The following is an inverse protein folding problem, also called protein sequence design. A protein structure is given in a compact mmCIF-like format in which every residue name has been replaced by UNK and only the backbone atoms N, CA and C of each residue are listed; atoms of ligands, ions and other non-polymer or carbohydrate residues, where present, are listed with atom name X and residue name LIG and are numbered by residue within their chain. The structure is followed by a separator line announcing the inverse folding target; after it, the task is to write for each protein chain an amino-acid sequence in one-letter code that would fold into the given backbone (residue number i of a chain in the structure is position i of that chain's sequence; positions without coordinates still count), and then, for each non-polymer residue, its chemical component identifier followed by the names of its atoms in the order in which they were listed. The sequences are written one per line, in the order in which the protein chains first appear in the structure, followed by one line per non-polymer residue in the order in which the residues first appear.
data_IF_049520351701
#
_entry.id   IF_049520351701
#
_cell.length_a   1.000
_cell.length_b   1.000
_cell.length_c   1.000
_cell.angle_alpha   90.00
_cell.angle_beta   90.00
_cell.angle_gamma   90.00
#
_symmetry.space_group_name_H-M   'P 1'
#
loop_
_entity.id
_entity.type
_entity.pdbx_description
1 polymer ?
#
# COMPACT_ATOMS: atom_id res chain seq x y z
N UNK A 1 16.08 3.28 6.65
CA UNK A 1 14.88 2.89 7.73
C UNK A 1 15.43 4.00 8.92
N UNK A 2 15.99 4.57 9.01
CA UNK A 2 16.81 4.99 10.08
C UNK A 2 17.29 6.46 9.71
N UNK A 3 16.97 7.68 10.72
CA UNK A 3 17.68 8.95 10.24
C UNK A 3 18.89 9.03 9.91
N UNK A 4 19.56 8.16 10.76
CA UNK A 4 21.13 7.93 10.26
C UNK A 4 21.44 7.64 8.67
N UNK A 5 20.92 6.59 8.74
CA UNK A 5 20.92 6.16 6.76
C UNK A 5 20.16 7.46 5.91
N UNK A 6 19.45 8.00 6.10
CA UNK A 6 19.18 8.87 5.05
C UNK A 6 19.83 10.18 5.39
N UNK A 7 20.51 10.77 6.44
CA UNK A 7 21.21 11.71 6.86
C UNK A 7 22.82 11.26 5.70
N UNK A 8 23.34 10.45 5.86
CA UNK A 8 24.30 9.58 5.13
C UNK A 8 23.71 9.88 3.36
N UNK A 9 22.87 9.26 3.17
CA UNK A 9 22.64 9.44 1.50
C UNK A 9 22.03 10.67 1.35
N UNK A 10 21.41 11.76 2.25
CA UNK A 10 22.08 13.35 1.74
C UNK A 10 22.69 13.91 1.41
N UNK A 11 23.06 13.62 2.60
CA UNK A 11 25.29 13.80 2.43
C UNK A 11 26.21 13.31 1.38
N UNK A 12 25.94 12.59 0.37
CA UNK A 12 25.87 11.79 -0.41
C UNK A 12 25.69 12.08 -2.20
N UNK A 13 25.39 13.45 -2.16
CA UNK A 13 24.28 14.06 -2.99
C UNK A 13 23.10 13.59 -3.71
N UNK A 14 22.41 12.53 -3.07
CA UNK A 14 20.82 12.05 -3.89
C UNK A 14 19.91 13.26 -3.72
N UNK A 15 19.44 13.00 -4.57
CA UNK A 15 18.13 14.14 -5.20
C UNK A 15 16.16 13.09 -4.79
N UNK A 16 16.51 12.28 -4.23
CA UNK A 16 15.66 11.36 -3.40
C UNK A 16 15.58 10.11 -2.73
N UNK A 17 14.93 10.17 -1.59
CA UNK A 17 15.12 8.90 -0.56
C UNK A 17 13.99 8.32 -0.44
N UNK A 18 13.96 6.86 -0.63
CA UNK A 18 12.76 6.32 -0.25
C UNK A 18 12.56 5.45 0.77
N UNK A 19 12.25 5.94 1.78
CA UNK A 19 11.55 5.39 2.98
C UNK A 19 10.56 3.73 2.90
N UNK A 20 11.29 3.27 2.89
CA UNK A 20 10.86 1.84 2.00
C UNK A 20 10.25 0.84 4.14
N UNK A 21 9.43 0.67 3.75
CA UNK A 21 9.06 0.07 5.35
C UNK A 21 8.44 -1.40 5.37
N UNK A 22 9.12 -2.65 4.66
CA UNK A 22 9.15 -3.39 4.22
C UNK A 22 7.91 -4.13 3.47
N UNK A 23 7.51 -4.83 2.79
CA UNK A 23 6.43 -5.53 2.54
C UNK A 23 5.32 -5.14 2.87
N UNK A 24 4.27 -5.05 1.75
CA UNK A 24 2.85 -4.75 2.05
C UNK A 24 2.17 -5.92 3.02
N UNK A 25 1.44 -6.21 4.02
CA UNK A 25 0.85 -7.38 4.33
C UNK A 25 0.34 -8.24 2.94
N UNK A 26 -0.26 -7.94 2.37
CA UNK A 26 -0.74 -8.87 0.93
C UNK A 26 0.04 -9.58 0.53
N UNK A 27 1.34 -9.21 0.06
CA UNK A 27 2.44 -9.36 0.06
C UNK A 27 2.98 -10.77 0.24
N UNK A 28 3.00 -11.11 1.90
CA UNK A 28 3.47 -12.13 2.48
C UNK A 28 2.24 -12.83 3.32
N UNK A 29 1.52 -13.93 3.79
CA UNK A 29 1.12 -14.24 4.31
C UNK A 29 1.60 -14.52 5.93
N UNK A 30 2.65 -14.20 6.36
CA UNK A 30 4.07 -14.74 7.13
C UNK A 30 4.43 -13.20 8.39
N UNK A 31 4.22 -11.74 7.45
CA UNK A 31 4.90 -10.67 8.22
C UNK A 31 3.85 -10.08 9.40
N UNK A 32 4.26 -10.94 10.18
CA UNK A 32 3.49 -10.23 11.65
C UNK A 32 4.05 -9.28 12.20
N UNK A 33 4.40 -8.60 11.57
CA UNK A 33 5.01 -7.60 11.62
C UNK A 33 5.02 -6.03 11.69
N UNK A 34 3.45 -5.87 11.04
CA UNK A 34 3.02 -4.68 10.37
C UNK A 34 2.84 -3.53 11.57
N UNK A 35 3.62 -2.64 11.43
CA UNK A 35 3.60 -1.54 12.10
C UNK A 35 2.13 -0.19 11.56
N UNK A 36 1.47 0.11 12.73
CA UNK A 36 0.36 1.24 12.14
C UNK A 36 0.42 2.03 11.39
N UNK A 37 -0.28 2.46 10.54
CA UNK A 37 -0.20 3.84 10.21
C UNK A 37 0.55 4.74 10.76
N UNK A 38 -0.22 5.19 11.80
CA UNK A 38 0.20 6.06 12.95
C UNK A 38 1.66 5.81 13.41
N UNK A 39 2.76 4.56 13.44
CA UNK A 39 3.47 4.44 13.94
C UNK A 39 4.11 4.79 12.48
N UNK A 40 4.13 4.36 11.25
CA UNK A 40 4.50 4.56 9.90
C UNK A 40 4.80 6.32 9.48
N UNK A 41 3.47 6.68 9.93
CA UNK A 41 3.70 8.47 9.92
C UNK A 41 4.46 8.88 10.71
N UNK A 42 4.65 8.67 11.94
CA UNK A 42 5.98 9.28 12.96
C UNK A 42 6.98 9.16 12.27
N UNK A 43 7.15 7.66 11.94
CA UNK A 43 9.05 7.10 11.79
C UNK A 43 9.26 8.07 10.26
N UNK A 44 8.24 8.43 9.34
CA UNK A 44 8.64 8.96 7.87
C UNK A 44 8.26 10.53 8.64
N UNK A 45 7.85 10.68 9.35
CA UNK A 45 8.02 12.48 10.07
C UNK A 45 9.38 12.57 10.49
N UNK A 46 9.50 11.73 10.93
CA UNK A 46 10.98 11.69 11.29
C UNK A 46 12.19 11.58 10.99
N UNK A 47 12.15 10.64 9.66
CA UNK A 47 13.03 10.60 8.85
C UNK A 47 12.97 12.18 7.70
N UNK A 48 12.08 12.37 7.31
CA UNK A 48 11.69 13.67 6.44
C UNK A 48 11.96 14.73 7.04
N UNK A 49 12.38 14.89 8.30
CA UNK A 49 12.84 16.13 8.80
C UNK A 49 14.27 15.83 9.19
N UNK A 50 14.62 14.79 9.34
CA UNK A 50 16.15 14.83 9.19
C UNK A 50 17.24 14.81 7.85
N UNK A 51 16.34 14.59 6.68
CA UNK A 51 16.58 14.74 5.26
C UNK A 51 16.60 16.19 5.05
N UNK A 52 15.36 17.02 4.91
CA UNK A 52 15.15 18.48 4.74
C UNK A 52 16.09 19.08 5.95
N UNK A 53 16.62 18.67 6.82
CA UNK A 53 17.44 19.42 7.75
C UNK A 53 18.97 19.90 7.04
N UNK A 54 19.28 18.69 6.38
CA UNK A 54 20.19 18.94 5.16
C UNK A 54 20.18 19.44 4.01
N UNK A 55 19.35 18.71 3.55
CA UNK A 55 18.96 19.54 2.04
C UNK A 55 17.03 19.59 1.63
N UNK A 56 16.56 20.87 2.05
CA UNK A 56 14.78 21.25 1.80
C UNK A 56 14.65 20.65 0.19
N UNK A 57 15.25 19.96 -0.62
CA UNK A 57 15.17 19.83 -1.87
C UNK A 57 14.70 18.73 -2.24
N UNK A 58 15.78 17.48 -1.39
CA UNK A 58 15.27 16.21 -1.28
C UNK A 58 14.25 15.89 -1.06
N UNK A 59 13.58 14.75 -2.42
CA UNK A 59 12.52 14.28 -2.51
C UNK A 59 12.44 13.25 -1.35
N UNK A 60 11.19 13.27 -0.97
CA UNK A 60 11.02 11.89 0.19
C UNK A 60 9.75 11.37 -0.05
N UNK A 61 10.19 10.08 -0.78
CA UNK A 61 9.07 9.03 -0.58
C UNK A 61 9.00 7.75 0.11
N UNK A 62 8.08 7.45 0.26
CA UNK A 62 7.48 6.05 0.96
C UNK A 62 7.47 4.89 0.09
N UNK A 63 7.70 4.13 0.86
CA UNK A 63 7.57 2.68 0.09
C UNK A 63 7.41 1.40 0.74
N UNK A 64 6.58 0.41 0.56
CA UNK A 64 5.95 -0.56 1.09
C UNK A 64 5.36 -0.08 2.90
N UNK A 65 5.08 -1.21 3.55
CA UNK A 65 4.44 -0.40 5.10
C UNK A 65 2.67 -1.21 4.80
N UNK A 66 2.20 -0.60 5.62
CA UNK A 66 0.76 -1.47 5.78
C UNK A 66 0.05 -0.14 5.09
N UNK A 67 0.41 0.53 3.63
CA UNK A 67 -0.06 1.11 3.28
C UNK A 67 -0.71 0.48 1.93
N UNK A 68 -2.18 0.15 1.94
CA UNK A 68 -2.67 -0.55 0.69
C UNK A 68 -3.43 0.45 0.01
N UNK A 69 -4.37 0.94 0.29
CA UNK A 69 -4.83 2.14 -0.49
C UNK A 69 -4.78 3.27 -0.84
N UNK A 70 -5.02 4.66 -1.99
CA UNK A 70 -4.46 5.78 -1.96
C UNK A 70 -4.75 6.93 -0.79
N UNK A 71 -5.82 6.27 -0.04
CA UNK A 71 -5.99 7.44 1.22
C UNK A 71 -5.53 7.74 2.15
N UNK A 72 -4.63 6.36 2.33
CA UNK A 72 -4.06 5.93 3.47
C UNK A 72 -2.60 6.81 3.14
N UNK A 73 -2.38 6.58 2.08
CA UNK A 73 -0.68 7.33 0.97
C UNK A 73 -1.25 8.73 1.84
N UNK A 74 -2.27 9.39 0.80
CA UNK A 74 -2.69 11.01 1.04
C UNK A 74 -2.68 11.49 2.69
N UNK A 75 -2.91 10.68 3.41
CA UNK A 75 -3.02 10.65 5.05
C UNK A 75 -1.48 10.74 5.40
N UNK A 76 -0.74 9.99 5.34
CA UNK A 76 0.70 9.85 5.79
C UNK A 76 1.52 11.26 5.18
N UNK A 77 1.19 11.09 3.70
CA UNK A 77 2.07 12.43 2.57
C UNK A 77 1.94 13.52 3.49
N UNK A 78 0.35 14.10 3.68
CA UNK A 78 -0.47 14.93 4.95
C UNK A 78 0.57 15.82 6.00
N UNK A 79 0.31 14.42 7.02
CA UNK A 79 1.35 14.54 8.42
C UNK A 79 2.66 14.75 8.06
N UNK A 80 3.06 13.98 7.55
CA UNK A 80 4.87 14.58 7.13
C UNK A 80 5.52 15.31 6.08
N UNK A 81 4.35 15.67 5.29
CA UNK A 81 5.10 16.41 4.46
C UNK A 81 5.54 15.72 3.23
N UNK A 82 5.56 14.26 2.80
CA UNK A 82 6.43 13.27 2.14
C UNK A 82 6.11 13.34 1.16
N UNK A 83 6.38 13.12 -0.69
CA UNK A 83 5.79 14.00 -1.37
C UNK A 83 5.50 12.32 -2.84
N UNK A 84 5.67 11.06 -1.91
CA UNK A 84 4.43 10.15 -2.87
C UNK A 84 5.02 8.63 -2.47
N UNK A 85 4.96 7.88 -3.32
CA UNK A 85 4.82 6.21 -2.69
C UNK A 85 6.02 5.47 -4.22
N UNK A 86 6.93 4.99 -3.44
CA UNK A 86 7.50 3.66 -4.73
C UNK A 86 6.72 2.32 -4.57
N UNK A 87 5.94 2.30 -5.61
CA UNK A 87 4.85 0.89 -5.63
C UNK A 87 5.87 -0.27 -6.67
N UNK A 88 5.57 -1.22 -5.76
CA UNK A 88 6.13 -2.54 -6.74
C UNK A 88 4.64 -3.71 -6.61
N UNK A 89 4.80 -4.31 -5.89
CA UNK A 89 3.76 -5.84 -6.39
C UNK A 89 2.05 -4.55 -5.39
N UNK A 90 2.38 -3.96 -4.72
CA UNK A 90 1.41 -3.28 -4.67
C UNK A 90 0.34 -2.58 -6.35
N UNK A 91 0.80 -2.32 -6.95
CA UNK A 91 0.44 -1.47 -8.27
C UNK A 91 0.56 -2.21 -9.44
N UNK A 92 1.42 -3.47 -9.90
CA UNK A 92 1.94 -4.33 -10.74
C UNK A 92 1.02 -5.36 -10.37
N UNK A 93 1.10 -6.05 -9.80
CA UNK A 93 0.54 -7.55 -8.98
C UNK A 93 -0.41 -7.88 -8.71
N UNK A 94 -0.85 -7.30 -7.24
CA UNK A 94 -2.05 -7.31 -6.48
C UNK A 94 -3.29 -6.84 -7.34
N UNK A 95 -3.29 -5.67 -8.29
CA UNK A 95 -4.58 -4.76 -8.68
C UNK A 95 -5.05 -5.91 -9.72
N UNK A 96 -3.46 -6.63 -10.27
CA UNK A 96 -4.33 -7.71 -11.93
C UNK A 96 -4.50 -9.04 -10.87
N UNK A 97 -4.11 -9.73 -9.84
CA UNK A 97 -4.39 -10.82 -9.57
C UNK A 97 -5.70 -10.58 -8.66
N UNK A 98 -6.34 -9.39 -8.21
CA UNK A 98 -7.67 -9.16 -7.87
C UNK A 98 -8.73 -8.90 -9.08
N UNK A 99 -7.96 -8.66 -10.04
CA UNK A 99 -9.17 -8.11 -11.32
C UNK A 99 -9.69 -9.32 -11.61
N UNK A 100 -8.56 -10.57 -12.17
CA UNK A 100 -8.49 -11.87 -12.28
C UNK A 100 -9.60 -12.61 -11.33
N UNK A 101 -9.04 -12.76 -9.84
CA UNK A 101 -10.40 -13.26 -9.25
C UNK A 101 -11.74 -12.69 -9.22
N UNK A 102 -11.80 -11.59 -9.50
CA UNK A 102 -13.05 -10.88 -9.37
C UNK A 102 -13.99 -11.13 -10.75
N UNK A 103 -13.65 -11.38 -11.43
CA UNK A 103 -14.04 -11.80 -12.99
C UNK A 103 -14.33 -12.90 -13.09
N UNK A 104 -13.50 -14.38 -12.48
CA UNK A 104 -13.27 -15.16 -12.73
C UNK A 104 -14.56 -16.43 -11.56
N UNK A 105 -15.23 -15.14 -10.23
CA UNK A 105 -15.95 -15.09 -9.45
C UNK A 105 -17.33 -14.97 -9.92
N UNK A 106 -17.48 -13.42 -10.45
CA UNK A 106 -18.39 -12.93 -11.22
C UNK A 106 -18.95 -14.36 -12.30
N UNK A 107 -18.38 -14.85 -13.27
CA UNK A 107 -18.64 -15.98 -14.09
C UNK A 107 -19.31 -16.74 -13.41
N UNK A 108 -18.21 -17.57 -12.15
CA UNK A 108 -19.08 -18.81 -11.50
C UNK A 108 -20.20 -18.56 -10.88
N UNK A 109 -20.49 -17.23 -10.66
CA UNK A 109 -21.88 -17.04 -9.38
C UNK A 109 -23.27 -17.46 -10.33
N UNK A 110 -23.15 -16.58 -11.86
CA UNK A 110 -23.96 -16.93 -13.12
C UNK A 110 -24.75 -18.23 -12.67
N UNK A 111 -24.47 -19.24 -12.60
CA UNK A 111 -24.36 -20.90 -12.40
C UNK A 111 -25.38 -20.82 -11.36
N UNK A 112 -24.43 -20.73 -10.35
CA UNK A 112 -25.24 -20.87 -9.16
C UNK A 112 -26.95 -19.79 -7.96
N UNK A 113 -26.63 -18.76 -9.16
CA UNK A 113 -27.68 -17.86 -8.83
C UNK A 113 -29.21 -18.27 -9.87
N UNK A 114 -28.58 -19.13 -10.91
CA UNK A 114 -29.45 -19.73 -11.98
C UNK A 114 -30.02 -20.77 -11.09
N UNK A 115 -29.10 -21.72 -10.59
CA UNK A 115 -30.19 -22.81 -9.77
C UNK A 115 -30.65 -22.31 -8.62
N UNK A 116 -30.43 -21.13 -7.83
CA UNK A 116 -31.08 -20.79 -7.08
C UNK A 116 -32.57 -20.04 -7.50
N UNK A 117 -32.59 -19.48 -8.27
CA UNK A 117 -33.59 -19.00 -9.34
C UNK A 117 -34.70 -19.75 -9.53
N UNK A 118 -34.43 -21.12 -10.35
CA UNK A 118 -34.76 -22.12 -10.70
C UNK A 118 -35.89 -22.80 -9.55
N UNK A 119 -35.18 -23.24 -8.15
CA UNK A 119 -35.04 -23.22 -6.95
C UNK A 119 -36.72 -22.24 -6.38
N UNK A 120 -36.27 -21.60 -6.46
CA UNK A 120 -37.31 -20.71 -5.73
C UNK A 120 -38.44 -20.60 -7.06
N UNK A 121 -38.64 -20.64 -8.18
CA UNK A 121 -40.02 -20.83 -8.95
C UNK A 121 -40.06 -21.81 -8.63
N UNK A 122 -39.86 -23.20 -8.80
CA UNK A 122 -40.82 -24.37 -8.00
C UNK A 122 -41.29 -24.40 -6.91
N UNK A 123 -40.45 -23.85 -6.01
CA UNK A 123 -41.16 -23.71 -4.56
C UNK A 123 -42.69 -22.44 -4.48
N UNK A 124 -42.39 -21.68 -5.38
CA UNK A 124 -43.58 -20.55 -5.31
C UNK A 124 -44.65 -20.89 -6.29
N UNK A 125 -44.39 -22.23 -7.25
CA UNK A 125 -45.80 -23.12 -8.39
C UNK A 125 -46.00 -22.01 -9.45
N UNK A 126 -45.63 -21.52 -10.15
CA UNK A 126 -44.93 -21.03 -11.17
C UNK A 126 -44.31 -21.95 -12.23
#
# INVERSE_FOLDING_TARGET
RTQSEARRMVEAGVEAVCMNFNLNPAETAVSSTSIGLAELAARTGDIARAVHAINRNVVCLLGGGPITKPEELMDVCRETGTQGFIGGSSLDRVPLEMSVLEMTSGFKTIHVLREKVDLLERQLQL
#
